data_IF_000789624470
#
_entry.id   IF_000789624470
#
_cell.length_a   1.000
_cell.length_b   1.000
_cell.length_c   1.000
_cell.angle_alpha   90.00
_cell.angle_beta   90.00
_cell.angle_gamma   90.00
#
_symmetry.space_group_name_H-M   'P 1'
#
loop_
_entity.id
_entity.type
_entity.pdbx_description
1 polymer ?
#
# COMPACT_ATOMS: atom_id res chain seq x y z
N UNK A 1 30.79 29.14 5.43
CA UNK A 1 30.12 29.42 6.34
C UNK A 1 28.69 29.11 5.40
N UNK A 2 28.65 27.81 4.76
CA UNK A 2 27.51 27.50 4.03
C UNK A 2 27.51 26.68 4.67
N UNK A 3 27.87 25.79 5.04
CA UNK A 3 27.71 24.48 5.98
C UNK A 3 27.10 24.36 7.23
N UNK A 4 27.00 25.70 7.85
CA UNK A 4 26.56 25.74 9.14
C UNK A 4 24.76 26.59 9.07
N UNK A 5 24.97 27.13 8.26
CA UNK A 5 23.38 27.10 7.63
C UNK A 5 22.43 26.19 7.22
N UNK A 6 23.02 25.27 6.28
CA UNK A 6 22.15 24.08 6.07
C UNK A 6 22.01 23.41 6.98
N UNK A 7 22.77 23.08 8.23
CA UNK A 7 22.62 22.52 9.30
C UNK A 7 21.95 22.98 10.40
N UNK A 8 21.89 24.00 10.75
CA UNK A 8 20.35 24.80 11.25
C UNK A 8 19.14 24.60 10.90
N UNK A 9 19.19 24.98 9.34
CA UNK A 9 18.01 24.71 8.92
C UNK A 9 17.38 23.19 8.63
N UNK A 10 18.05 21.82 8.43
CA UNK A 10 17.49 20.82 9.13
C UNK A 10 17.05 20.30 10.30
N UNK A 11 18.04 20.92 11.23
CA UNK A 11 17.31 20.81 12.77
C UNK A 11 16.36 21.71 13.05
N UNK A 12 16.10 22.91 12.40
CA UNK A 12 14.57 23.65 12.68
C UNK A 12 13.55 22.40 12.01
N UNK A 13 13.71 22.07 10.98
CA UNK A 13 12.78 21.18 10.36
C UNK A 13 12.40 19.93 10.70
N UNK A 14 13.54 19.13 12.08
CA UNK A 14 13.04 18.30 12.59
C UNK A 14 12.43 19.01 13.94
N UNK A 15 12.60 19.63 14.47
CA UNK A 15 11.74 19.95 15.51
C UNK A 15 10.51 20.73 15.22
N UNK A 16 10.49 21.35 13.68
CA UNK A 16 8.39 21.58 13.41
C UNK A 16 7.77 20.43 13.37
N UNK A 17 8.35 19.26 12.32
CA UNK A 17 7.88 18.13 11.85
C UNK A 17 7.13 17.78 13.37
N UNK A 18 8.29 17.53 14.33
CA UNK A 18 7.76 17.18 15.67
C UNK A 18 6.80 17.63 16.49
N UNK A 19 7.24 19.49 16.72
CA UNK A 19 6.11 19.84 17.75
C UNK A 19 4.93 20.06 16.51
N UNK A 20 4.76 20.42 15.05
CA UNK A 20 3.38 19.55 14.52
C UNK A 20 2.58 18.31 14.51
N UNK A 21 3.38 17.57 15.08
CA UNK A 21 3.10 16.07 14.91
C UNK A 21 3.06 15.11 13.67
N UNK A 22 3.07 15.98 12.54
CA UNK A 22 2.93 15.79 11.01
C UNK A 22 3.80 16.05 10.36
N UNK A 23 4.70 15.73 9.91
CA UNK A 23 6.05 15.74 9.09
C UNK A 23 5.08 15.76 7.61
N UNK A 24 4.01 15.55 7.41
CA UNK A 24 3.46 15.67 6.13
C UNK A 24 2.95 16.95 5.80
N UNK A 25 2.28 17.79 6.87
CA UNK A 25 1.78 19.47 6.29
C UNK A 25 3.06 20.33 5.46
N UNK A 26 4.37 19.90 6.11
CA UNK A 26 4.98 20.78 4.89
C UNK A 26 5.12 20.24 3.23
N UNK A 27 4.60 18.91 3.61
CA UNK A 27 4.79 18.07 2.07
C UNK A 27 3.53 18.56 1.47
N UNK A 28 2.40 18.55 2.28
CA UNK A 28 1.19 19.00 1.58
C UNK A 28 1.47 20.73 0.98
N UNK A 29 1.60 21.53 1.58
CA UNK A 29 1.88 22.54 1.50
C UNK A 29 2.88 23.18 0.34
N UNK A 30 3.69 22.34 0.08
CA UNK A 30 4.63 22.44 -1.00
C UNK A 30 4.11 22.50 -1.83
N UNK A 31 3.59 20.91 -2.17
CA UNK A 31 2.58 20.38 -3.23
C UNK A 31 1.27 21.29 -3.47
N UNK A 32 0.52 21.67 -2.50
CA UNK A 32 -0.09 22.80 -2.79
C UNK A 32 0.10 24.81 -3.74
N UNK A 33 1.53 24.62 -2.94
CA UNK A 33 1.55 26.06 -3.52
C UNK A 33 1.88 25.30 -5.28
N UNK A 34 2.81 24.43 -5.37
CA UNK A 34 3.40 24.11 -6.88
C UNK A 34 2.71 23.52 -7.76
N UNK A 35 1.84 23.03 -6.93
CA UNK A 35 0.10 22.12 -7.89
C UNK A 35 0.73 20.96 -8.26
N UNK A 36 1.51 20.55 -7.99
CA UNK A 36 2.59 19.05 -8.27
C UNK A 36 3.17 18.22 -6.82
N UNK A 37 3.36 17.64 -6.71
CA UNK A 37 4.25 16.22 -5.52
C UNK A 37 5.88 17.74 -6.07
N UNK A 38 5.77 17.77 -7.34
CA UNK A 38 7.06 18.37 -7.27
C UNK A 38 8.85 16.94 -7.01
N UNK A 39 7.77 15.78 -7.14
CA UNK A 39 8.96 15.10 -6.74
C UNK A 39 9.40 14.12 -7.56
N UNK A 40 10.98 14.24 -8.39
CA UNK A 40 12.07 13.06 -9.07
C UNK A 40 11.13 12.42 -9.39
N UNK A 41 11.05 11.57 -10.25
CA UNK A 41 10.48 9.88 -10.89
C UNK A 41 11.34 9.01 -9.77
N UNK A 42 12.62 8.81 -9.39
CA UNK A 42 12.90 7.90 -8.14
C UNK A 42 12.23 8.04 -6.92
N UNK A 43 11.95 9.60 -6.21
CA UNK A 43 10.91 9.99 -5.28
C UNK A 43 9.61 9.53 -5.37
N UNK A 44 9.18 10.23 -6.45
CA UNK A 44 7.73 9.54 -6.57
C UNK A 44 7.65 8.15 -6.35
N UNK A 45 8.33 6.64 -6.69
CA UNK A 45 8.51 5.63 -7.04
C UNK A 45 8.47 4.91 -5.75
N UNK A 46 9.22 5.68 -5.00
CA UNK A 46 9.74 5.32 -3.50
C UNK A 46 8.38 5.51 -2.50
N UNK A 47 7.43 6.92 -2.77
CA UNK A 47 6.31 7.05 -2.18
C UNK A 47 5.40 6.37 -2.76
N UNK A 48 5.01 5.83 -4.14
CA UNK A 48 4.19 5.18 -4.37
C UNK A 48 4.43 3.18 -3.60
N UNK A 49 5.80 2.92 -3.39
CA UNK A 49 6.06 1.67 -2.66
C UNK A 49 5.53 1.35 -1.03
N UNK A 50 5.99 3.02 -0.62
CA UNK A 50 5.70 3.04 0.79
C UNK A 50 4.21 3.06 0.82
N UNK A 51 3.50 3.77 0.28
CA UNK A 51 2.29 3.74 -0.07
C UNK A 51 1.05 2.12 -0.48
N UNK A 52 2.12 1.59 -1.33
CA UNK A 52 1.50 0.07 -1.78
C UNK A 52 2.00 -1.24 -0.51
N UNK A 53 3.00 -0.80 0.25
CA UNK A 53 3.88 -1.94 1.41
C UNK A 53 2.65 -1.74 2.33
N UNK A 54 2.28 -0.46 3.02
CA UNK A 54 1.35 0.28 3.80
C UNK A 54 -0.06 -0.92 3.44
N UNK A 55 -0.59 -0.74 2.16
CA UNK A 55 -1.35 -1.24 1.25
C UNK A 55 -1.68 -2.49 1.74
N UNK A 56 -0.55 -3.00 1.46
CA UNK A 56 -0.40 -4.59 1.59
C UNK A 56 -0.56 -5.16 3.07
N UNK A 57 -0.09 -4.59 3.62
CA UNK A 57 -0.23 -4.87 5.24
C UNK A 57 -1.31 -4.45 5.79
N UNK A 58 -2.36 -3.75 5.36
CA UNK A 58 -3.75 -3.39 5.74
C UNK A 58 -4.95 -4.52 5.13
N UNK A 59 -4.41 -5.59 3.88
CA UNK A 59 -4.94 -5.78 2.95
C UNK A 59 -5.16 -7.32 3.53
N UNK A 60 -3.40 -7.88 3.85
CA UNK A 60 -3.27 -8.98 3.87
C UNK A 60 -3.29 -9.56 5.91
N UNK A 61 -3.00 -8.50 6.85
CA UNK A 61 -2.78 -8.34 7.91
C UNK A 61 -1.46 -8.46 8.31
N UNK A 62 -0.26 -8.97 7.31
CA UNK A 62 1.12 -8.75 7.13
C UNK A 62 2.26 -7.86 7.34
N UNK A 63 3.02 -7.82 7.84
CA UNK A 63 3.80 -6.65 7.83
C UNK A 63 4.57 -6.70 6.75
N UNK A 64 4.93 -5.41 5.97
CA UNK A 64 5.45 -5.69 4.69
C UNK A 64 6.83 -5.93 4.65
N UNK A 65 7.17 -5.96 5.66
CA UNK A 65 8.91 -6.23 6.36
C UNK A 65 8.63 -7.53 5.85
N UNK A 66 8.15 -8.41 6.43
CA UNK A 66 7.82 -10.03 6.37
C UNK A 66 7.99 -11.05 4.83
N UNK A 67 7.88 -9.88 4.18
CA UNK A 67 7.58 -10.50 2.66
C UNK A 67 9.10 -10.72 2.31
N UNK A 68 9.53 -11.65 1.74
CA UNK A 68 11.27 -11.66 0.76
C UNK A 68 11.34 -10.72 -0.01
N UNK A 69 10.10 -10.48 -0.80
CA UNK A 69 10.02 -9.09 -1.90
C UNK A 69 8.66 -8.53 -1.77
N UNK A 70 8.48 -7.44 -1.69
CA UNK A 70 7.24 -6.86 -1.36
C UNK A 70 6.80 -5.65 -2.96
N UNK A 71 6.85 -6.73 -4.57
CA UNK A 71 6.65 -6.15 -5.51
C UNK A 71 5.30 -6.21 -6.04
N UNK A 72 4.23 -6.81 -5.45
CA UNK A 72 3.06 -6.70 -5.28
C UNK A 72 1.94 -7.23 -4.46
N UNK A 73 0.98 -6.50 -5.16
CA UNK A 73 -0.12 -6.06 -3.77
C UNK A 73 -1.45 -7.42 -3.97
N UNK A 74 -1.18 -7.79 -2.57
CA UNK A 74 -2.67 -9.10 -2.55
C UNK A 74 -3.43 -8.61 -1.90
N UNK A 75 -4.62 -9.22 -2.71
CA UNK A 75 -5.90 -8.83 -2.20
C UNK A 75 -6.38 -10.28 -1.81
N UNK A 76 -6.57 -10.31 -0.30
CA UNK A 76 -6.96 -11.91 0.64
C UNK A 76 -8.19 -11.84 0.73
N UNK A 77 -8.82 -12.92 0.96
CA UNK A 77 -10.16 -13.66 1.73
C UNK A 77 -10.17 -13.57 3.32
N UNK A 78 -9.20 -11.83 3.53
CA UNK A 78 -9.15 -11.92 5.04
C UNK A 78 -10.52 -11.72 6.14
N UNK A 79 -10.46 -12.15 6.82
CA UNK A 79 -11.72 -12.09 7.81
C UNK A 79 -11.66 -10.19 8.46
N UNK A 80 -13.00 -10.15 8.14
CA UNK A 80 -13.04 -8.39 8.73
C UNK A 80 -13.08 -8.47 9.87
N UNK A 81 -13.17 -9.41 10.86
CA UNK A 81 -12.49 -9.52 12.15
C UNK A 81 -10.80 -9.08 12.30
N UNK A 82 -10.05 -8.37 12.70
CA UNK A 82 -8.87 -7.89 12.85
C UNK A 82 -8.78 -8.62 13.80
N UNK A 83 -9.10 -8.80 15.17
CA UNK A 83 -9.00 -9.44 16.32
C UNK A 83 -8.31 -10.56 15.90
N UNK A 84 -8.71 -12.15 14.76
CA UNK A 84 -8.06 -13.14 15.11
C UNK A 84 -7.37 -13.32 13.61
N UNK A 85 -5.81 -13.92 14.25
CA UNK A 85 -4.61 -14.23 13.05
C UNK A 85 -5.63 -15.11 12.34
N UNK A 86 -4.89 -14.76 11.07
CA UNK A 86 -5.22 -16.10 10.05
C UNK A 86 -3.83 -16.41 9.25
N UNK A 87 -2.99 -16.89 9.65
CA UNK A 87 -1.61 -17.01 9.38
C UNK A 87 -2.07 -17.97 7.79
N UNK A 88 -2.74 -18.56 7.16
CA UNK A 88 -2.98 -18.65 5.57
C UNK A 88 -4.15 -17.99 5.05
N UNK A 89 -3.81 -17.41 3.85
CA UNK A 89 -5.24 -17.21 2.84
C UNK A 89 -5.12 -16.74 1.69
N UNK A 90 -6.28 -17.10 1.29
CA UNK A 90 -6.85 -17.32 -0.19
C UNK A 90 -6.26 -15.49 -0.92
N UNK A 91 -5.42 -16.03 -1.81
CA UNK A 91 -5.55 -14.48 -3.10
C UNK A 91 -6.42 -14.83 -3.75
N UNK A 92 -6.88 -13.33 -4.18
CA UNK A 92 -7.99 -13.45 -4.61
C UNK A 92 -7.85 -12.57 -5.82
N UNK A 93 -7.04 -11.79 -5.78
CA UNK A 93 -6.03 -10.73 -7.01
C UNK A 93 -4.56 -10.67 -6.23
N UNK A 94 -3.83 -10.37 -7.33
CA UNK A 94 -2.39 -10.10 -7.34
C UNK A 94 -1.95 -8.93 -8.29
N UNK A 95 -1.52 -8.00 -8.03
CA UNK A 95 -0.99 -6.76 -8.63
C UNK A 95 -0.14 -6.25 -8.52
N UNK A 96 0.67 -5.52 -9.85
CA UNK A 96 1.89 -5.19 -9.96
C UNK A 96 2.21 -4.10 -9.23
N UNK A 97 2.91 -3.74 -8.35
CA UNK A 97 3.50 -2.49 -7.89
C UNK A 97 3.83 -1.56 -9.37
N UNK A 98 4.42 -2.02 -9.65
CA UNK A 98 4.76 -0.86 -11.59
C UNK A 98 3.66 -0.50 -11.69
N UNK A 99 2.36 -1.01 -11.51
CA UNK A 99 0.50 -0.68 -12.37
C UNK A 99 0.08 0.55 -11.44
N UNK A 100 1.13 0.78 -10.63
CA UNK A 100 0.49 2.31 -9.93
C UNK A 100 1.86 3.05 -9.51
N UNK A 101 0.91 4.45 -9.85
CA UNK A 101 1.69 5.76 -9.82
C UNK A 101 1.10 6.81 -8.85
N UNK A 102 2.07 7.40 -8.44
CA UNK A 102 1.03 8.71 -7.05
C UNK A 102 1.27 10.05 -8.09
N UNK A 103 -0.15 10.90 -7.98
CA UNK A 103 -0.09 11.79 -9.20
C UNK A 103 -0.64 12.68 -7.85
N UNK A 104 -0.62 14.11 -8.35
CA UNK A 104 -0.96 15.22 -7.71
C UNK A 104 -2.76 15.39 -8.19
N UNK A 105 -3.81 15.60 -7.68
CA UNK A 105 -5.33 16.23 -7.95
C UNK A 105 -4.85 17.71 -7.84
N UNK A 106 -5.03 18.50 -8.35
CA UNK A 106 -5.39 20.21 -8.09
C UNK A 106 -6.18 20.52 -7.70
N UNK A 107 -7.31 20.04 -8.22
CA UNK A 107 -8.97 20.24 -8.05
C UNK A 107 -9.05 20.33 -6.34
N UNK A 108 -8.47 18.45 -6.18
CA UNK A 108 -8.67 18.32 -4.52
C UNK A 108 -7.00 18.61 -3.55
N UNK A 109 -6.81 19.22 -3.86
CA UNK A 109 -5.04 19.85 -3.91
C UNK A 109 -4.67 18.56 -2.74
N UNK A 110 -4.50 17.18 -3.63
CA UNK A 110 -3.74 15.95 -2.80
C UNK A 110 -3.74 15.63 -3.40
N UNK A 111 -2.22 14.16 -2.74
CA UNK A 111 -1.98 13.03 -3.65
C UNK A 111 -3.09 11.88 -3.41
N UNK A 112 -3.07 11.56 -5.09
CA UNK A 112 -3.67 10.47 -5.70
C UNK A 112 -3.04 9.46 -5.98
N UNK A 113 -2.94 8.37 -5.36
CA UNK A 113 -2.24 6.76 -5.95
C UNK A 113 -3.46 6.20 -7.15
N UNK A 114 -3.05 6.22 -8.02
CA UNK A 114 -3.70 5.51 -9.10
C UNK A 114 -2.77 4.28 -9.28
N UNK A 115 -4.35 3.32 -10.21
CA UNK A 115 -3.81 1.87 -11.05
C UNK A 115 -4.05 1.94 -12.19
N UNK A 116 -3.44 1.75 -13.10
CA UNK A 116 -3.35 1.18 -14.47
C UNK A 116 -4.29 2.46 -15.19
N UNK A 117 -3.53 3.58 -14.72
CA UNK A 117 -4.12 4.97 -15.66
C UNK A 117 -5.50 5.07 -15.31
N UNK A 118 -5.40 5.15 -13.92
CA UNK A 118 -6.99 5.46 -13.30
C UNK A 118 -8.29 5.06 -13.35
N UNK A 119 -8.06 3.09 -13.36
CA UNK A 119 -8.83 2.36 -13.07
C UNK A 119 -9.35 2.63 -12.14
N UNK A 120 -8.44 2.31 -10.94
CA UNK A 120 -8.92 2.19 -9.87
C UNK A 120 -8.61 3.77 -9.06
N UNK A 121 -8.36 5.05 -8.30
CA UNK A 121 -8.29 5.89 -7.69
C UNK A 121 -8.06 6.00 -5.97
N UNK A 122 -6.96 5.73 -4.83
CA UNK A 122 -7.06 6.43 -3.70
C UNK A 122 -6.71 8.05 -3.12
N UNK A 123 -8.09 8.60 -3.11
CA UNK A 123 -7.15 9.87 -2.25
C UNK A 123 -6.56 9.69 -1.37
N UNK A 124 -5.50 10.47 -1.25
CA UNK A 124 -4.48 10.00 0.46
C UNK A 124 -4.85 11.85 0.67
N UNK A 125 -5.75 11.88 1.54
CA UNK A 125 -5.84 13.33 2.32
C UNK A 125 -4.50 13.15 3.11
N UNK A 126 -4.11 14.54 4.30
CA UNK A 126 -2.86 14.27 5.24
C UNK A 126 -2.89 13.50 5.94
N UNK A 127 -4.34 13.12 6.69
CA UNK A 127 -4.32 11.91 7.77
C UNK A 127 -3.84 10.72 7.43
N UNK A 128 -4.43 10.65 6.29
CA UNK A 128 -4.02 9.17 5.80
C UNK A 128 -2.85 8.80 5.04
N UNK A 129 -1.94 10.18 4.74
CA UNK A 129 -0.45 10.45 4.60
C UNK A 129 0.07 10.29 5.79
N UNK A 130 -0.36 10.98 6.75
CA UNK A 130 0.48 10.83 7.73
C UNK A 130 0.35 9.41 8.59
N UNK A 131 -0.50 8.97 8.61
CA UNK A 131 -0.86 6.84 9.01
C UNK A 131 0.20 6.12 8.01
N UNK A 132 0.29 6.61 6.77
CA UNK A 132 1.27 5.88 5.89
C UNK A 132 2.79 6.14 6.49
N UNK A 133 3.24 7.14 6.40
CA UNK A 133 4.44 7.31 6.75
C UNK A 133 4.52 6.83 8.36
N UNK A 134 4.15 7.31 9.54
CA UNK A 134 3.90 6.22 10.41
C UNK A 134 4.18 4.87 10.52
N UNK A 135 3.59 4.41 9.69
CA UNK A 135 3.31 2.77 9.92
C UNK A 135 4.07 2.56 8.85
N UNK A 136 4.84 2.84 7.67
CA UNK A 136 6.29 2.80 6.99
C UNK A 136 7.42 2.60 7.96
N UNK A 137 7.84 3.73 9.35
CA UNK A 137 8.31 4.01 9.90
C UNK A 137 8.12 2.52 11.16
N UNK A 138 7.42 1.99 10.89
CA UNK A 138 7.56 0.92 11.98
C UNK A 138 6.58 1.18 13.02
N UNK A 139 5.96 2.70 13.37
CA UNK A 139 5.54 2.78 14.55
C UNK A 139 3.95 2.07 14.81
N UNK A 140 3.88 1.72 15.81
CA UNK A 140 2.40 0.78 16.22
C UNK A 140 1.73 1.95 17.19
N UNK A 141 1.11 2.16 16.87
CA UNK A 141 -0.42 3.01 17.80
C UNK A 141 -1.19 3.65 17.40
N UNK A 142 -1.56 4.10 15.82
CA UNK A 142 -2.66 5.16 15.68
C UNK A 142 -3.48 4.00 14.70
N UNK A 143 -4.73 3.72 15.12
CA UNK A 143 -5.69 3.33 14.42
C UNK A 143 -5.80 4.12 13.30
N UNK A 144 -6.34 3.72 12.41
CA UNK A 144 -7.27 4.65 11.15
C UNK A 144 -8.48 4.82 11.55
N UNK A 145 -8.43 6.05 11.21
CA UNK A 145 -10.62 6.50 11.51
C UNK A 145 -10.78 5.78 10.92
N UNK A 146 -12.49 5.44 10.79
CA UNK A 146 -13.45 4.98 10.33
C UNK A 146 -13.51 5.22 9.01
N UNK A 147 -13.39 6.67 8.99
CA UNK A 147 -13.68 7.51 7.23
C UNK A 147 -12.47 7.04 6.32
N UNK A 148 -11.12 6.73 6.98
CA UNK A 148 -10.37 6.48 6.00
C UNK A 148 -9.99 5.09 5.87
N UNK A 149 -10.81 4.40 7.00
CA UNK A 149 -10.79 2.72 6.60
C UNK A 149 -11.82 2.79 5.25
N UNK A 150 -12.98 3.21 5.62
CA UNK A 150 -13.89 3.34 4.19
C UNK A 150 -13.10 3.21 2.88
N UNK A 151 -12.69 4.64 2.87
CA UNK A 151 -11.67 4.96 1.78
C UNK A 151 -10.72 3.59 1.03
N UNK A 152 -10.03 3.05 2.08
CA UNK A 152 -8.98 2.06 1.87
C UNK A 152 -10.21 0.58 1.57
N UNK A 153 -11.07 0.66 2.19
CA UNK A 153 -11.97 -0.55 1.72
C UNK A 153 -12.86 -0.41 0.54
N UNK A 154 -12.87 0.75 0.21
CA UNK A 154 -14.01 1.07 -1.17
C UNK A 154 -12.66 1.18 -2.39
N UNK A 155 -11.36 1.67 -2.10
CA UNK A 155 -10.21 0.85 -3.16
C UNK A 155 -9.95 0.24 -3.30
N UNK A 156 -9.80 -0.87 -2.47
CA UNK A 156 -9.91 -1.81 -2.16
C UNK A 156 -10.74 -3.03 -3.25
N UNK A 157 -12.06 -2.70 -3.12
CA UNK A 157 -13.34 -2.90 -4.15
C UNK A 157 -13.20 -2.51 -5.35
N UNK A 158 -12.75 -1.37 -5.91
CA UNK A 158 -12.45 -0.82 -7.05
C UNK A 158 -11.11 -1.71 -7.79
N UNK A 159 -10.24 -1.67 -7.12
CA UNK A 159 -9.10 -2.82 -7.87
C UNK A 159 -9.72 -4.10 -8.08
N UNK A 160 -10.25 -4.63 -7.32
CA UNK A 160 -11.30 -6.31 -7.68
C UNK A 160 -11.60 -6.21 -8.79
N UNK A 161 -12.55 -5.09 -9.07
CA UNK A 161 -13.49 -5.04 -10.39
C UNK A 161 -12.58 -4.48 -11.33
N UNK A 162 -11.38 -3.44 -11.17
CA UNK A 162 -10.69 -3.68 -11.96
C UNK A 162 -9.62 -4.74 -12.76
N UNK A 163 -9.35 -5.61 -11.78
CA UNK A 163 -8.64 -6.81 -12.48
C UNK A 163 -10.03 -8.24 -12.78
N UNK A 164 -10.77 -7.94 -12.00
CA UNK A 164 -11.98 -9.08 -12.80
C UNK A 164 -12.07 -8.64 -14.33
N UNK A 165 -12.51 -7.80 -14.48
CA UNK A 165 -12.59 -6.92 -16.10
C UNK A 165 -11.75 -6.82 -16.75
N UNK A 166 -10.16 -7.30 -16.53
CA UNK A 166 -9.41 -7.02 -17.51
C UNK A 166 -8.69 -8.79 -17.43
N UNK A 167 -8.94 -9.72 -16.08
CA UNK A 167 -8.91 -10.76 -16.36
C UNK A 167 -9.53 -12.13 -16.52
N UNK A 168 -10.87 -11.70 -16.84
CA UNK A 168 -12.27 -12.44 -16.72
C UNK A 168 -12.33 -13.29 -15.44
N UNK A 169 -13.62 -13.94 -15.83
CA UNK A 169 -13.70 -15.22 -14.51
C UNK A 169 -12.86 -16.42 -15.03
N UNK A 170 -11.38 -16.19 -15.74
CA UNK A 170 -11.25 -17.38 -16.38
C UNK A 170 -9.70 -18.18 -15.64
N UNK A 171 -9.32 -17.96 -14.80
CA UNK A 171 -7.93 -18.22 -13.65
C UNK A 171 -8.67 -19.11 -12.58
N UNK A 172 -9.74 -20.49 -13.24
CA UNK A 172 -10.20 -20.79 -12.10
C UNK A 172 -9.26 -21.91 -11.77
N UNK A 173 -8.39 -22.47 -12.66
CA UNK A 173 -7.65 -23.22 -11.88
C UNK A 173 -5.95 -23.29 -11.37
N UNK A 174 -5.99 -21.91 -11.01
CA UNK A 174 -4.67 -21.40 -10.51
C UNK A 174 -5.20 -20.87 -8.76
N UNK A 175 -4.88 -21.27 -7.81
CA UNK A 175 -5.16 -21.54 -6.22
C UNK A 175 -3.60 -20.75 -5.88
N UNK A 176 -3.19 -19.33 -5.74
CA UNK A 176 -2.20 -18.21 -4.87
C UNK A 176 -2.92 -18.45 -3.44
N UNK A 177 -1.94 -19.05 -2.15
CA UNK A 177 -2.42 -19.11 -0.60
C UNK A 177 -0.88 -18.24 -0.26
N UNK A 178 -1.14 -17.08 0.49
CA UNK A 178 -0.39 -16.60 1.03
C UNK A 178 -0.30 -17.13 2.41
N UNK A 179 0.65 -17.49 3.09
CA UNK A 179 1.07 -18.12 4.52
C UNK A 179 2.29 -17.46 5.47
N UNK A 180 1.87 -17.22 6.67
CA UNK A 180 2.60 -17.10 7.28
C UNK A 180 3.39 -18.37 8.06
N UNK A 181 5.05 -18.02 8.14
CA UNK A 181 5.67 -19.02 9.05
C UNK A 181 5.98 -18.95 10.60
N UNK A 182 6.01 -19.96 10.93
CA UNK A 182 6.74 -19.97 12.51
C UNK A 182 7.48 -18.65 13.10
N UNK A 183 8.89 -18.68 12.12
CA UNK A 183 9.59 -17.22 12.13
C UNK A 183 8.86 -15.97 11.74
N UNK A 184 7.92 -15.67 11.66
CA UNK A 184 6.88 -15.04 11.00
C UNK A 184 7.42 -14.52 9.47
N UNK A 185 7.80 -15.36 8.65
CA UNK A 185 8.36 -15.18 7.31
C UNK A 185 6.69 -15.15 6.46
N UNK A 186 6.94 -14.75 5.51
CA UNK A 186 5.37 -15.08 4.19
C UNK A 186 6.34 -15.36 3.13
N UNK A 187 5.20 -16.94 3.17
CA UNK A 187 5.86 -17.49 1.43
C UNK A 187 4.22 -17.53 1.05
N UNK A 188 4.59 -17.68 -0.45
CA UNK A 188 3.71 -17.58 -1.24
C UNK A 188 3.48 -19.38 -1.56
N UNK A 189 2.25 -20.06 -1.73
CA UNK A 189 2.57 -21.02 -2.55
C UNK A 189 1.04 -21.02 -3.59
N UNK A 190 1.50 -21.51 -5.01
CA UNK A 190 0.75 -21.76 -6.09
C UNK A 190 0.24 -22.82 -6.45
N UNK A 191 -0.71 -23.22 -6.36
CA UNK A 191 -1.45 -24.74 -6.51
C UNK A 191 -2.32 -24.45 -8.18
N UNK A 192 -2.04 -25.41 -8.94
CA UNK A 192 -2.76 -25.41 -9.97
C UNK A 192 -4.00 -26.83 -10.05
N UNK A 193 -5.16 -26.18 -10.25
CA UNK A 193 -6.01 -27.46 -9.86
C UNK A 193 -6.31 -28.34 -11.18
N UNK A 194 -5.66 -29.29 -11.04
CA UNK A 194 -5.62 -30.92 -12.04
C UNK A 194 -7.46 -31.24 -11.91
N UNK A 195 -8.49 -30.88 -12.71
CA UNK A 195 -9.47 -31.24 -13.04
C UNK A 195 -9.89 -32.61 -13.48
N UNK A 196 -8.84 -33.14 -13.60
CA UNK A 196 -8.98 -35.18 -14.00
C UNK A 196 -8.75 -35.53 -12.35
N UNK A 197 -7.86 -35.10 -11.92
CA UNK A 197 -7.63 -35.89 -10.62
C UNK A 197 -8.51 -35.26 -9.63
N UNK A 198 -8.98 -34.50 -9.79
CA UNK A 198 -9.59 -33.12 -8.51
C UNK A 198 -8.38 -32.96 -7.57
N UNK A 199 -7.55 -32.79 -7.74
CA UNK A 199 -6.32 -32.58 -6.61
C UNK A 199 -5.43 -31.38 -7.17
N UNK A 200 -5.28 -30.60 -5.96
CA UNK A 200 -4.16 -29.25 -6.05
C UNK A 200 -3.05 -29.81 -6.18
N UNK A 201 -1.92 -29.19 -7.38
CA UNK A 201 -0.82 -30.24 -7.86
C UNK A 201 0.20 -28.68 -7.46
N UNK A 202 1.02 -28.83 -6.63
CA UNK A 202 2.00 -27.72 -6.18
C UNK A 202 3.28 -27.07 -7.63
N UNK A 203 2.88 -26.01 -8.32
CA UNK A 203 3.64 -25.41 -8.95
C UNK A 203 5.38 -25.47 -8.48
N UNK A 204 5.74 -26.72 -9.53
CA UNK A 204 7.42 -26.63 -9.38
C UNK A 204 8.24 -25.32 -9.58
#
# INVERSE_FOLDING_TARGET
MASHHSELEGEYQLFIDEFLQSPSLRLYDKWKTNGDLGLRKSQRRKLTDLCLKVLLELFTGFSANQYESADRLYLTMRRKDKNIVQPTQLVICSLNFRDFDLTYNVELSLPVLSYQKNKANLDIPMPLFDYILSRSKGKIGSALTPIHQSKIDWFHGELLKAYRAENGDNNDDEVTVIKSGISGEITLHNFIYDADKHVLEVEK
#
